data_IF_701293235675
#
_entry.id   IF_701293235675
#
_cell.length_a   1.000
_cell.length_b   1.000
_cell.length_c   1.000
_cell.angle_alpha   90.00
_cell.angle_beta   90.00
_cell.angle_gamma   90.00
#
_symmetry.space_group_name_H-M   'P 1'
#
loop_
_entity.id
_entity.type
_entity.pdbx_description
1 polymer ?
#
# COMPACT_ATOMS: atom_id res chain seq x y z
N UNK A 1 -5.47 -4.77 -7.76
CA UNK A 1 -4.53 -4.83 -7.76
C UNK A 1 -3.32 -5.83 -7.41
N UNK A 2 -2.18 -5.86 -7.17
CA UNK A 2 -0.97 -7.60 -6.32
C UNK A 2 -0.44 -6.93 -5.72
N UNK A 3 -0.49 -7.72 -4.80
CA UNK A 3 0.13 -7.61 -2.99
C UNK A 3 1.24 -9.20 -2.94
N UNK A 4 2.54 -8.53 -2.56
CA UNK A 4 3.44 -9.60 -2.66
C UNK A 4 3.45 -9.57 -1.00
N UNK A 5 3.46 -10.84 -0.59
CA UNK A 5 3.06 -10.75 0.96
C UNK A 5 4.66 -11.70 1.46
N UNK A 6 5.24 -10.89 2.42
CA UNK A 6 6.43 -11.39 3.52
C UNK A 6 6.01 -11.35 4.68
N UNK A 7 6.51 -12.55 4.82
CA UNK A 7 6.48 -13.01 6.56
C UNK A 7 8.03 -12.60 7.23
N UNK A 8 7.48 -11.35 8.24
CA UNK A 8 8.10 -10.88 9.06
C UNK A 8 9.11 -11.70 10.11
N UNK A 9 10.56 -11.11 10.88
CA UNK A 9 10.37 -11.88 12.00
C UNK A 9 9.71 -10.91 13.40
N UNK A 10 9.60 -11.71 14.30
CA UNK A 10 9.04 -10.81 15.59
C UNK A 10 9.95 -10.14 16.05
N UNK A 11 9.00 -8.74 16.21
CA UNK A 11 10.34 -7.20 16.48
C UNK A 11 10.94 -6.68 15.76
N UNK A 12 9.80 -6.89 14.54
CA UNK A 12 10.92 -5.96 13.15
C UNK A 12 10.15 -4.57 13.19
N UNK A 13 10.87 -3.26 13.20
CA UNK A 13 10.52 -2.34 13.59
C UNK A 13 10.09 -1.44 12.34
N UNK A 14 10.44 -1.80 10.88
CA UNK A 14 9.69 -1.56 10.18
C UNK A 14 9.56 -2.09 8.71
N UNK A 15 9.58 -1.54 7.43
CA UNK A 15 9.89 -2.05 5.79
C UNK A 15 11.40 -2.66 5.57
N UNK A 16 12.19 -1.98 6.23
CA UNK A 16 13.70 -2.68 6.25
C UNK A 16 14.01 -3.89 5.93
N UNK A 17 13.16 -4.83 6.39
CA UNK A 17 13.51 -6.23 6.65
C UNK A 17 12.92 -7.12 5.49
N UNK A 18 11.80 -6.23 4.67
CA UNK A 18 11.50 -6.36 3.66
C UNK A 18 12.30 -6.85 2.56
N UNK A 19 12.76 -5.76 2.28
CA UNK A 19 14.34 -5.65 1.40
C UNK A 19 14.85 -6.93 1.41
N UNK A 20 15.43 -7.36 2.66
CA UNK A 20 15.87 -8.92 1.99
C UNK A 20 15.32 -10.21 2.11
N UNK A 21 14.00 -10.30 2.36
CA UNK A 21 13.14 -11.07 2.06
C UNK A 21 12.48 -11.64 0.95
N UNK A 22 11.99 -12.94 0.41
CA UNK A 22 11.40 -13.40 -0.65
C UNK A 22 9.77 -13.23 -0.33
N UNK A 23 9.02 -13.05 -1.19
CA UNK A 23 7.55 -13.24 -0.88
C UNK A 23 7.28 -14.44 -0.86
N UNK A 24 6.47 -15.35 0.32
CA UNK A 24 6.02 -16.16 0.33
C UNK A 24 4.88 -16.63 -0.34
N UNK A 25 4.02 -15.31 -0.76
CA UNK A 25 2.87 -16.08 -1.90
C UNK A 25 2.60 -14.31 -2.54
N UNK A 26 1.35 -14.26 -2.91
CA UNK A 26 0.58 -13.30 -3.88
C UNK A 26 -0.75 -13.43 -3.91
N UNK A 27 -1.43 -12.20 -4.11
CA UNK A 27 -2.45 -12.14 -3.42
C UNK A 27 -3.44 -10.80 -4.37
N UNK A 28 -4.08 -10.93 -4.89
CA UNK A 28 -5.06 -9.57 -5.07
C UNK A 28 -6.04 -8.95 -4.59
N UNK A 29 -6.35 -7.84 -4.38
CA UNK A 29 -7.07 -6.95 -3.56
C UNK A 29 -7.12 -5.80 -4.93
N UNK A 30 -9.00 -5.41 -3.93
CA UNK A 30 -9.18 -4.54 -5.23
C UNK A 30 -9.31 -2.66 -4.76
N UNK A 31 -8.82 -2.62 -3.73
CA UNK A 31 -8.75 -1.35 -3.04
C UNK A 31 -7.82 -1.27 -1.81
N UNK A 32 -7.58 0.08 -1.32
CA UNK A 32 -6.99 0.15 -0.13
C UNK A 32 -7.82 1.18 0.95
N UNK A 33 -8.66 0.28 1.58
CA UNK A 33 -9.38 1.28 1.91
C UNK A 33 -9.97 0.44 3.46
N UNK A 34 -8.55 -0.58 4.18
CA UNK A 34 -8.69 -1.26 5.21
C UNK A 34 -8.87 0.31 6.75
N UNK A 35 -9.99 0.39 6.71
CA UNK A 35 -10.31 1.35 7.96
C UNK A 35 -9.50 1.24 9.25
N UNK A 36 -9.12 1.62 10.37
CA UNK A 36 -8.79 1.01 11.59
C UNK A 36 -9.84 0.25 12.24
N UNK A 37 -9.11 -1.00 12.64
CA UNK A 37 -9.92 -2.01 13.21
C UNK A 37 -8.57 -3.06 14.51
N UNK A 38 -9.30 -3.77 15.06
CA UNK A 38 -8.62 -4.46 15.96
C UNK A 38 -8.04 -5.88 14.93
N UNK A 39 -6.64 -5.80 15.33
CA UNK A 39 -5.59 -6.68 14.50
C UNK A 39 -5.93 -7.51 14.83
N UNK A 40 -6.65 -8.35 15.43
CA UNK A 40 -7.35 -10.17 15.75
C UNK A 40 -8.04 -9.79 14.45
N UNK A 41 -8.85 -9.21 13.69
CA UNK A 41 -9.38 -9.31 12.64
C UNK A 41 -8.92 -9.16 11.55
N UNK A 42 -7.82 -9.37 11.58
CA UNK A 42 -6.30 -8.98 10.76
C UNK A 42 -6.88 -8.26 9.04
N UNK A 43 -5.38 -8.25 8.53
CA UNK A 43 -5.65 -8.14 7.02
C UNK A 43 -6.82 -8.97 6.07
N UNK A 44 -7.55 -7.53 5.38
CA UNK A 44 -8.72 -8.95 4.72
C UNK A 44 -7.75 -9.93 3.52
N UNK A 45 -8.30 -11.28 3.53
CA UNK A 45 -7.40 -12.15 2.47
C UNK A 45 -5.88 -12.31 2.96
N UNK A 46 -5.91 -12.38 4.12
CA UNK A 46 -4.41 -13.14 4.98
C UNK A 46 -4.32 -13.84 5.97
N UNK A 47 -6.10 -14.55 6.17
CA UNK A 47 -6.27 -15.49 6.89
C UNK A 47 -5.76 -15.45 8.48
N UNK A 48 -5.01 -16.46 9.08
CA UNK A 48 -4.76 -16.27 10.60
C UNK A 48 -3.21 -15.43 10.91
N UNK A 49 -2.76 -14.83 9.51
CA UNK A 49 -1.76 -13.62 9.73
C UNK A 49 -2.04 -12.14 9.90
N UNK A 50 -2.17 -12.17 11.32
CA UNK A 50 -2.43 -11.16 11.84
C UNK A 50 -1.15 -10.22 12.17
N UNK A 51 -0.14 -10.80 12.78
CA UNK A 51 1.11 -9.83 12.84
C UNK A 51 2.25 -9.83 12.28
N UNK A 52 3.48 -9.28 12.10
CA UNK A 52 4.32 -9.56 11.80
C UNK A 52 4.70 -9.95 10.17
N UNK A 53 3.75 -8.90 9.50
CA UNK A 53 3.80 -9.30 7.72
C UNK A 53 4.10 -8.16 6.93
N UNK A 54 4.63 -7.64 5.60
CA UNK A 54 4.84 -7.06 5.06
C UNK A 54 3.95 -7.40 3.40
N UNK A 55 3.41 -6.29 3.18
CA UNK A 55 3.07 -6.03 1.84
C UNK A 55 3.66 -4.95 0.75
N UNK A 56 3.98 -5.69 -0.16
CA UNK A 56 4.40 -5.11 -1.46
C UNK A 56 3.37 -5.04 -2.71
N UNK A 57 2.33 -3.66 -2.70
CA UNK A 57 1.37 -3.53 -3.33
C UNK A 57 1.40 -2.87 -4.68
N UNK A 58 1.43 -3.59 -5.69
CA UNK A 58 1.43 -2.96 -6.82
C UNK A 58 0.15 -2.27 -7.65
N UNK A 59 0.32 -1.33 -8.43
CA UNK A 59 -1.01 -1.58 -9.11
C UNK A 59 -1.02 -0.18 -10.05
N UNK A 60 -1.26 0.36 -11.18
CA UNK A 60 -1.44 1.37 -12.09
C UNK A 60 -2.69 2.26 -11.47
N UNK A 61 -2.41 3.58 -11.73
CA UNK A 61 -3.40 4.57 -11.71
C UNK A 61 -3.52 5.24 -13.05
N UNK A 62 -4.57 5.67 -13.85
CA UNK A 62 -5.05 6.41 -14.80
C UNK A 62 -5.40 7.70 -14.55
N UNK A 63 -4.99 8.59 -14.71
CA UNK A 63 -4.63 10.04 -14.16
C UNK A 63 -5.62 10.67 -15.15
N UNK A 64 -6.53 11.13 -14.96
CA UNK A 64 -7.49 11.41 -15.74
C UNK A 64 -7.00 13.48 -16.69
N UNK A 65 -6.39 13.86 -15.46
CA UNK A 65 -6.03 15.38 -15.62
C UNK A 65 -4.88 15.69 -14.83
N UNK A 66 -4.04 16.17 -15.79
CA UNK A 66 -2.79 16.45 -15.25
C UNK A 66 -2.68 18.22 -14.25
N UNK A 67 -2.50 18.10 -13.02
CA UNK A 67 -2.79 18.80 -11.67
C UNK A 67 -2.06 18.41 -10.71
N UNK A 68 -2.06 19.22 -10.11
CA UNK A 68 -1.99 19.16 -8.61
C UNK A 68 -2.78 18.10 -7.66
N UNK A 69 -2.69 16.81 -7.12
CA UNK A 69 -3.27 16.05 -6.38
C UNK A 69 -3.03 16.45 -4.47
N UNK A 70 -3.79 16.06 -4.02
CA UNK A 70 -3.16 16.08 -2.61
C UNK A 70 -3.72 14.07 -2.30
N UNK A 71 -2.56 13.55 -1.90
CA UNK A 71 -2.88 12.32 -1.71
C UNK A 71 -2.53 11.78 -0.13
N UNK A 72 -3.57 10.76 0.25
CA UNK A 72 -3.25 11.33 2.19
C UNK A 72 -2.96 8.98 1.99
N UNK A 73 -1.87 8.72 2.66
CA UNK A 73 -1.84 7.52 3.19
C UNK A 73 -2.25 7.38 4.81
N UNK A 74 -2.72 6.52 5.49
CA UNK A 74 -3.41 5.50 6.56
C UNK A 74 -2.58 4.82 6.39
N UNK A 75 -1.75 4.18 7.66
CA UNK A 75 -1.11 2.81 7.94
C UNK A 75 -1.54 3.18 9.37
N UNK A 76 -1.40 1.77 10.00
CA UNK A 76 -1.15 1.11 11.27
C UNK A 76 -0.74 -0.46 11.10
N UNK A 77 0.53 -1.18 11.42
CA UNK A 77 1.85 -0.09 12.02
C UNK A 77 1.97 0.86 10.37
N UNK A 78 2.97 0.45 9.99
CA UNK A 78 3.67 1.73 8.75
C UNK A 78 3.91 1.39 7.19
N UNK A 79 3.74 2.58 6.75
CA UNK A 79 3.55 2.76 5.09
C UNK A 79 4.49 3.22 4.31
N UNK A 80 4.83 3.11 3.61
CA UNK A 80 5.08 3.58 2.25
C UNK A 80 5.17 3.92 0.90
N UNK A 81 4.19 5.47 0.20
CA UNK A 81 4.02 5.52 -1.09
C UNK A 81 5.06 5.55 -2.06
N UNK A 82 4.88 5.12 -3.23
CA UNK A 82 6.31 5.27 -4.38
C UNK A 82 5.13 5.56 -5.62
N UNK A 83 5.25 6.61 -6.48
CA UNK A 83 4.61 6.92 -8.05
C UNK A 83 5.76 6.37 -8.63
N UNK A 84 5.91 5.98 -9.67
CA UNK A 84 6.91 5.89 -10.93
C UNK A 84 8.38 5.78 -10.19
N UNK A 85 8.31 5.08 -9.17
CA UNK A 85 9.82 4.25 -8.25
C UNK A 85 10.24 5.93 -7.48
N UNK A 86 9.31 6.83 -7.30
CA UNK A 86 9.87 7.58 -6.50
C UNK A 86 8.85 7.64 -5.29
N UNK A 87 9.62 8.19 -3.98
CA UNK A 87 8.92 7.68 -2.76
C UNK A 87 8.40 9.02 -2.77
N UNK A 88 7.13 9.26 -2.25
CA UNK A 88 6.17 10.26 -2.26
C UNK A 88 5.75 10.60 -0.50
N UNK A 89 5.31 9.34 -0.12
CA UNK A 89 5.15 9.47 1.68
C UNK A 89 5.80 8.08 1.94
N UNK A 90 6.29 8.89 3.20
CA UNK A 90 6.63 7.61 4.28
C UNK A 90 6.22 7.80 5.36
N UNK A 91 5.60 6.94 5.77
CA UNK A 91 4.54 6.68 6.83
C UNK A 91 5.62 5.05 7.80
N UNK A 92 6.18 4.91 7.24
CA UNK A 92 6.87 3.82 8.16
C UNK A 92 7.23 3.81 9.34
N UNK A 93 7.71 2.60 9.86
CA UNK A 93 7.79 2.68 11.62
C UNK A 93 6.22 2.02 12.03
N UNK A 94 7.01 1.64 13.65
CA UNK A 94 5.56 1.04 14.24
C UNK A 94 4.77 2.71 15.29
N UNK A 95 3.75 2.59 14.77
CA UNK A 95 2.83 3.73 15.31
C UNK A 95 1.44 3.30 14.98
N UNK A 96 0.89 3.66 16.13
CA UNK A 96 -1.49 3.81 15.87
C UNK A 96 -1.22 4.34 14.27
N UNK A 97 -2.98 4.29 14.25
CA UNK A 97 -3.42 4.67 12.83
C UNK A 97 -3.01 6.04 12.33
N UNK A 98 -2.21 6.08 11.59
CA UNK A 98 -1.48 8.09 11.70
C UNK A 98 -1.47 8.49 10.15
N UNK A 99 -2.35 9.13 9.60
CA UNK A 99 -2.66 9.53 8.31
C UNK A 99 -1.23 10.67 7.92
N UNK A 100 -0.81 10.77 6.86
CA UNK A 100 0.35 11.08 6.25
C UNK A 100 -0.11 11.80 5.01
N UNK A 101 -0.47 12.94 4.86
CA UNK A 101 -0.64 13.30 3.55
C UNK A 101 0.72 14.19 2.99
N UNK A 102 0.31 14.71 1.29
CA UNK A 102 1.43 15.47 0.73
C UNK A 102 0.62 15.44 -0.61
N UNK A 103 0.89 16.99 -0.84
CA UNK A 103 0.72 17.59 -2.55
C UNK A 103 1.47 16.99 -3.61
N UNK A 104 1.33 16.27 -4.64
CA UNK A 104 2.23 16.60 -6.19
C UNK A 104 1.60 16.28 -7.06
N UNK A 105 1.85 16.70 -8.38
CA UNK A 105 1.84 17.05 -9.43
C UNK A 105 2.10 16.02 -10.21
N UNK A 106 0.89 15.46 -10.87
CA UNK A 106 0.56 13.66 -11.44
C UNK A 106 -0.03 14.32 -13.35
N UNK A 107 0.34 13.85 -13.77
CA UNK A 107 0.78 13.72 -14.72
C UNK A 107 -0.65 13.14 -16.03
N UNK A 108 -1.40 13.48 -16.51
CA UNK A 108 -2.41 12.68 -16.94
C UNK A 108 -1.46 11.79 -17.93
N UNK A 109 -2.58 10.51 -17.55
CA UNK A 109 -1.95 9.35 -17.93
C UNK A 109 -1.98 8.35 -17.48
N UNK A 110 -1.36 6.72 -17.70
CA UNK A 110 -1.24 5.55 -16.67
C UNK A 110 0.03 6.22 -15.85
N UNK A 111 -0.12 5.77 -14.75
CA UNK A 111 1.09 6.08 -13.31
C UNK A 111 0.93 4.62 -12.64
N UNK A 112 2.65 4.84 -12.48
CA UNK A 112 2.70 3.27 -11.04
C UNK A 112 2.67 3.46 -10.09
N UNK A 113 1.92 2.95 -9.09
CA UNK A 113 1.86 3.23 -7.35
C UNK A 113 2.36 1.96 -7.23
N UNK A 114 3.22 2.30 -5.57
CA UNK A 114 3.71 0.72 -4.91
C UNK A 114 3.39 1.51 -3.54
N UNK A 115 1.99 0.32 -2.94
CA UNK A 115 2.48 0.42 -1.55
C UNK A 115 3.16 -0.29 -0.57
N UNK A 116 3.65 0.20 0.09
CA UNK A 116 4.79 -1.15 0.58
C UNK A 116 4.18 -0.67 2.72
N UNK A 117 3.76 -1.95 2.35
CA UNK A 117 3.07 -1.64 4.38
C UNK A 117 3.78 -2.54 4.52
N UNK A 118 3.07 -2.66 6.08
CA UNK A 118 3.74 -3.59 7.14
C UNK A 118 3.11 -3.33 8.68
N UNK A 119 2.70 -4.94 8.65
CA UNK A 119 2.14 -4.88 10.39
C UNK A 119 3.41 -5.26 11.12
N UNK A 120 3.34 -4.83 12.34
CA UNK A 120 4.43 -5.45 13.75
C UNK A 120 2.99 -5.87 14.50
N UNK A 121 3.22 -5.33 16.11
CA UNK A 121 2.45 -5.47 16.91
C UNK A 121 1.43 -4.94 16.96
N UNK A 122 0.11 -5.70 17.61
CA UNK A 122 -1.28 -5.35 17.41
C UNK A 122 -1.16 -3.95 18.54
N UNK A 123 -2.14 -3.06 19.38
CA UNK A 123 -3.37 -3.95 18.99
C UNK A 123 -4.32 -3.12 17.64
N UNK A 124 -3.70 -2.64 16.85
CA UNK A 124 -4.17 -1.85 15.31
C UNK A 124 -4.04 -1.99 14.45
N UNK A 125 -4.59 -1.84 13.27
CA UNK A 125 -4.75 -2.74 11.75
C UNK A 125 -5.46 -1.89 10.94
N UNK A 126 -4.47 -1.09 10.32
CA UNK A 126 -5.47 0.10 8.96
C UNK A 126 -4.08 0.04 7.90
N UNK A 127 -4.79 0.76 6.82
CA UNK A 127 -4.40 0.70 5.66
C UNK A 127 -5.62 1.64 4.47
N UNK A 128 -4.96 2.41 4.75
CA UNK A 128 -5.90 3.64 3.70
C UNK A 128 -5.24 4.33 2.46
N UNK A 129 -5.47 4.14 1.16
CA UNK A 129 -4.82 5.31 0.25
C UNK A 129 -5.79 6.26 -0.37
N UNK A 130 -6.16 7.28 0.32
CA UNK A 130 -7.11 8.76 -0.49
C UNK A 130 -6.61 9.38 -0.80
N UNK A 131 -7.06 10.41 -2.12
CA UNK A 131 -6.91 11.44 -2.44
C UNK A 131 -8.02 12.38 -2.71
N UNK A 132 -7.28 13.40 -2.81
CA UNK A 132 -8.06 14.74 -3.24
C UNK A 132 -7.35 15.16 -4.56
N UNK A 133 -8.72 15.22 -5.59
CA UNK A 133 -8.61 15.31 -6.85
C UNK A 133 -8.98 17.24 -7.35
N UNK A 134 -8.28 17.62 -8.38
CA UNK A 134 -8.49 19.02 -8.11
C UNK A 134 -9.57 19.80 -8.35
N UNK A 135 -9.53 20.54 -7.32
CA UNK A 135 -11.05 21.31 -6.98
C UNK A 135 -12.04 20.47 -5.93
N UNK A 136 -11.41 19.55 -5.44
CA UNK A 136 -12.15 18.59 -4.65
C UNK A 136 -11.64 19.47 -3.10
N UNK A 137 -13.00 19.19 -2.22
CA UNK A 137 -12.99 19.65 -0.63
C UNK A 137 -12.13 18.64 0.09
N UNK A 138 -12.75 17.09 -0.38
CA UNK A 138 -12.79 15.98 0.71
C UNK A 138 -12.00 14.88 0.18
N UNK A 139 -11.53 14.05 0.74
CA UNK A 139 -10.48 13.22 0.51
C UNK A 139 -11.78 11.85 -0.15
N UNK A 140 -11.52 11.17 -0.95
CA UNK A 140 -12.11 9.81 -1.74
C UNK A 140 -11.10 8.96 -2.14
N UNK A 141 -11.52 7.95 -1.72
CA UNK A 141 -10.58 6.77 -2.67
C UNK A 141 -10.36 6.71 -3.99
N UNK A 142 -9.25 6.46 -4.64
CA UNK A 142 -9.11 6.47 -5.83
C UNK A 142 -9.92 5.93 -6.35
N UNK A 143 -11.03 5.73 -7.32
CA UNK A 143 -11.78 5.20 -8.15
C UNK A 143 -11.40 3.71 -8.64
N UNK A 144 -12.36 2.45 -8.36
CA UNK A 144 -11.47 1.36 -9.22
C UNK A 144 -11.28 1.19 -10.27
N UNK A 145 -12.23 2.30 -11.06
CA UNK A 145 -12.43 2.51 -12.80
C UNK A 145 -10.75 2.88 -13.23
N UNK A 146 -10.12 3.58 -12.33
CA UNK A 146 -8.94 4.19 -12.60
C UNK A 146 -7.97 3.35 -12.21
N UNK A 147 -7.86 2.17 -11.28
CA UNK A 147 -7.13 1.28 -10.82
C UNK A 147 -6.76 0.00 -11.95
N UNK A 148 -5.71 -0.33 -12.50
CA UNK A 148 -4.82 -1.09 -12.95
C UNK A 148 -4.14 -2.45 -12.61
N UNK A 149 -3.87 -3.44 -12.81
CA UNK A 149 -2.85 -4.09 -13.16
C UNK A 149 -1.61 -3.62 -13.77
N UNK A 150 -0.12 -3.99 -12.81
CA UNK A 150 1.01 -2.96 -13.53
C UNK A 150 1.42 -3.59 -14.45
N UNK A 151 2.15 -2.71 -14.86
CA UNK A 151 2.74 -3.01 -16.31
C UNK A 151 3.18 -4.45 -16.60
N UNK A 152 3.11 -5.63 -17.21
CA UNK A 152 4.02 -6.03 -17.83
C UNK A 152 6.14 -6.32 -17.83
N UNK A 153 6.47 -6.39 -16.14
CA UNK A 153 7.35 -6.24 -16.61
C UNK A 153 8.70 -5.85 -15.17
N UNK A 154 7.67 -5.34 -14.67
CA UNK A 154 7.78 -4.93 -13.11
C UNK A 154 7.29 -6.07 -11.85
N UNK A 155 7.50 -7.03 -12.32
CA UNK A 155 7.13 -8.64 -11.67
C UNK A 155 8.30 -9.38 -11.46
N UNK A 156 8.69 -9.36 -10.23
CA UNK A 156 9.48 -10.86 -9.87
C UNK A 156 8.33 -12.06 -10.42
N UNK A 157 9.09 -12.83 -11.02
CA UNK A 157 8.60 -14.17 -11.41
C UNK A 157 8.31 -15.15 -10.03
N UNK A 158 7.50 -15.30 -9.55
CA UNK A 158 7.21 -16.00 -8.25
C UNK A 158 7.25 -17.47 -8.64
N UNK A 159 8.35 -18.26 -8.84
CA UNK A 159 8.81 -19.51 -8.83
C UNK A 159 7.68 -20.72 -8.48
N UNK A 160 6.01 -20.80 -8.41
CA UNK A 160 5.87 -22.19 -8.41
C UNK A 160 6.45 -23.19 -8.23
N UNK A 161 6.94 -23.79 -6.97
CA UNK A 161 7.28 -25.21 -7.34
C UNK A 161 6.13 -25.69 -7.00
N UNK A 162 6.04 -27.04 -8.66
CA UNK A 162 4.86 -28.85 -8.18
C UNK A 162 5.35 -29.19 -6.62
#
# INVERSE_FOLDING_TARGET
MIADVYRLSVGSQSLSEMRRRKPIRRVCMAQLDIVPRDFREGFPGMGSTVEWFGLDIRFSVNIPETATYELMLLADDGAMLSIDDENVIDNDGIHAPTPVATKIKLEKGLRNFRVRYFQGPGPGLALMLAWKKPGATDYGYIPRSLIGRPPAGTLPQVQTKE
#
